data_IF_523769348149
#
_entry.id   IF_523769348149
#
_cell.length_a   1.000
_cell.length_b   1.000
_cell.length_c   1.000
_cell.angle_alpha   90.00
_cell.angle_beta   90.00
_cell.angle_gamma   90.00
#
_symmetry.space_group_name_H-M   'P 1'
#
loop_
_entity.id
_entity.type
_entity.pdbx_description
1 polymer ?
#
# COMPACT_ATOMS: atom_id res chain seq x y z
N UNK A 1 -18.42 -5.25 3.29
CA UNK A 1 -17.69 -3.54 3.11
C UNK A 1 -17.31 -3.70 1.55
N UNK A 2 -17.21 -2.52 0.61
CA UNK A 2 -17.10 -2.14 -0.09
C UNK A 2 -15.50 -2.17 -0.26
N UNK A 3 -14.98 -2.78 -0.81
CA UNK A 3 -13.54 -2.25 -1.50
C UNK A 3 -12.94 -2.40 -2.39
N UNK A 4 -11.70 -1.35 -3.12
CA UNK A 4 -11.40 -1.55 -4.17
C UNK A 4 -10.02 -1.79 -4.10
N UNK A 5 -9.46 -2.68 -5.26
CA UNK A 5 -8.09 -2.84 -5.86
C UNK A 5 -8.35 -2.22 -7.39
N UNK A 6 -6.71 -1.17 -7.06
CA UNK A 6 -6.13 -0.59 -8.69
C UNK A 6 -6.21 -1.88 -9.81
N UNK A 7 -6.61 -1.76 -10.75
CA UNK A 7 -6.34 -2.92 -11.67
C UNK A 7 -5.79 -2.46 -13.41
N UNK A 8 -5.12 -1.32 -13.16
CA UNK A 8 -4.44 -0.66 -14.31
C UNK A 8 -3.32 -1.50 -14.93
N UNK A 9 -2.36 -1.99 -14.06
CA UNK A 9 -1.15 -2.84 -13.70
C UNK A 9 -1.00 -3.43 -12.47
N UNK A 10 -0.45 -4.72 -12.98
CA UNK A 10 0.49 -4.90 -11.29
C UNK A 10 -0.08 -6.17 -10.73
N UNK A 11 -0.12 -6.58 -9.47
CA UNK A 11 -0.64 -7.97 -8.90
C UNK A 11 -1.59 -7.60 -7.87
N UNK A 12 -2.49 -7.18 -8.58
CA UNK A 12 -4.37 -6.35 -8.00
C UNK A 12 -4.96 -8.10 -7.90
N UNK A 13 -4.97 -9.16 -8.78
CA UNK A 13 -5.63 -10.43 -8.39
C UNK A 13 -5.54 -11.14 -7.23
N UNK A 14 -4.20 -10.96 -6.55
CA UNK A 14 -3.69 -11.31 -5.12
C UNK A 14 -4.53 -11.06 -4.54
N UNK A 15 -4.00 -9.52 -4.52
CA UNK A 15 -4.96 -8.51 -3.06
C UNK A 15 -6.48 -8.65 -3.52
N UNK A 16 -6.97 -8.94 -4.16
CA UNK A 16 -8.74 -9.42 -4.63
C UNK A 16 -8.98 -10.42 -3.98
N UNK A 17 -8.07 -11.56 -3.93
CA UNK A 17 -8.28 -13.05 -3.34
C UNK A 17 -8.00 -12.75 -1.87
N UNK A 18 -7.32 -12.08 -1.79
CA UNK A 18 -6.83 -12.19 0.01
C UNK A 18 -7.87 -11.11 0.61
N UNK A 19 -8.36 -10.20 -0.07
CA UNK A 19 -9.69 -9.44 0.83
C UNK A 19 -11.19 -10.11 0.38
N UNK A 20 -11.40 -10.93 -0.85
CA UNK A 20 -12.60 -11.79 -0.74
C UNK A 20 -12.41 -13.30 0.07
N UNK A 21 -11.05 -13.40 0.81
CA UNK A 21 -10.72 -14.57 1.85
C UNK A 21 -11.20 -13.99 3.47
N UNK A 22 -11.78 -12.59 3.14
CA UNK A 22 -11.80 -12.28 4.32
C UNK A 22 -13.50 -11.38 4.42
N UNK A 23 -13.80 -11.53 3.16
CA UNK A 23 -15.61 -11.73 3.38
C UNK A 23 -15.92 -10.02 2.71
N UNK A 24 -15.02 -9.36 2.20
CA UNK A 24 -15.13 -8.28 1.49
C UNK A 24 -15.38 -8.51 0.00
N UNK A 25 -16.35 -7.54 -0.48
CA UNK A 25 -16.72 -7.38 -1.35
C UNK A 25 -15.85 -6.56 -2.66
N UNK A 26 -15.02 -6.78 -3.36
CA UNK A 26 -14.30 -6.34 -4.09
C UNK A 26 -14.30 -5.72 -5.22
N UNK A 27 -13.53 -4.76 -5.31
CA UNK A 27 -14.40 -4.26 -7.14
C UNK A 27 -13.07 -3.45 -7.36
N UNK A 28 -12.48 -4.23 -9.34
CA UNK A 28 -11.38 -3.84 -9.47
C UNK A 28 -11.75 -2.57 -9.93
N UNK A 29 -10.87 -1.75 -9.68
CA UNK A 29 -10.80 0.00 -10.31
C UNK A 29 -10.02 0.05 -11.15
N UNK A 30 -10.56 0.30 -12.31
CA UNK A 30 -10.25 0.76 -13.81
C UNK A 30 -10.77 2.18 -14.31
N UNK A 31 -11.36 3.22 -13.82
CA UNK A 31 -12.07 4.23 -14.13
C UNK A 31 -12.08 4.88 -12.87
N UNK A 32 -12.57 5.92 -12.67
CA UNK A 32 -12.70 7.53 -11.73
C UNK A 32 -14.36 6.67 -11.15
N UNK A 33 -15.19 6.95 -11.67
CA UNK A 33 -16.45 6.41 -10.97
C UNK A 33 -16.85 4.79 -10.62
N UNK A 34 -15.72 3.97 -10.37
CA UNK A 34 -15.81 3.00 -9.67
C UNK A 34 -15.12 3.07 -8.26
N UNK A 35 -14.63 3.86 -8.06
CA UNK A 35 -14.73 4.21 -6.53
C UNK A 35 -15.60 4.63 -5.92
N UNK A 36 -16.61 4.99 -6.44
CA UNK A 36 -17.99 5.21 -6.15
C UNK A 36 -18.61 4.06 -5.20
N UNK A 37 -18.69 4.78 -3.69
CA UNK A 37 -19.40 3.68 -2.52
C UNK A 37 -18.33 2.80 -2.26
N UNK A 38 -16.79 3.05 -2.39
CA UNK A 38 -15.45 2.06 -2.01
C UNK A 38 -15.57 2.94 -0.48
N UNK A 39 -15.09 2.36 0.34
CA UNK A 39 -14.77 2.26 2.00
C UNK A 39 -13.33 2.08 2.09
N UNK A 40 -12.28 1.39 0.72
CA UNK A 40 -11.06 1.84 0.98
C UNK A 40 -10.33 1.21 -0.36
N UNK A 41 -9.51 1.55 -0.53
CA UNK A 41 -8.25 0.91 -2.02
C UNK A 41 -6.75 0.87 -2.05
N UNK A 42 -6.78 -0.56 -2.21
CA UNK A 42 -5.73 -0.81 -2.18
C UNK A 42 -5.00 -0.53 -3.69
N UNK A 43 -3.82 -0.01 -3.69
CA UNK A 43 -2.84 0.19 -5.55
C UNK A 43 -1.85 -0.85 -5.15
N UNK A 44 -1.64 -1.65 -5.81
CA UNK A 44 -0.93 -3.33 -5.77
C UNK A 44 0.95 -2.87 -5.89
N UNK A 45 1.54 -3.67 -5.47
CA UNK A 45 2.63 -3.69 -6.52
C UNK A 45 2.80 -4.13 -8.17
N UNK A 46 3.76 -3.75 -8.62
CA UNK A 46 4.09 -3.48 -9.95
C UNK A 46 5.11 -2.94 -10.45
N UNK A 47 4.97 -2.16 -11.06
CA UNK A 47 5.83 -0.79 -12.11
C UNK A 47 5.17 0.50 -11.44
N UNK A 48 5.66 1.45 -10.87
CA UNK A 48 5.27 2.41 -10.12
C UNK A 48 5.10 3.59 -11.43
N UNK A 49 6.28 3.66 -12.13
CA UNK A 49 6.17 4.82 -13.00
C UNK A 49 4.65 4.01 -14.43
N UNK A 50 4.55 3.24 -14.70
CA UNK A 50 3.47 2.54 -15.76
C UNK A 50 2.35 3.19 -15.19
N UNK A 51 2.26 2.65 -13.56
CA UNK A 51 0.85 2.66 -13.09
C UNK A 51 0.63 4.23 -12.76
N UNK A 52 1.47 5.23 -12.71
CA UNK A 52 1.36 6.61 -12.70
C UNK A 52 0.93 7.17 -13.64
N UNK A 53 1.37 6.78 -14.77
CA UNK A 53 1.15 6.96 -16.43
C UNK A 53 -0.05 6.80 -16.79
N UNK A 54 -0.73 5.71 -16.48
CA UNK A 54 -1.67 4.79 -16.41
C UNK A 54 -3.28 5.92 -15.80
N UNK A 55 -2.34 5.61 -14.28
CA UNK A 55 -3.79 7.37 -13.39
C UNK A 55 -3.52 8.69 -14.23
N UNK A 56 -2.34 8.93 -14.89
CA UNK A 56 -3.32 10.03 -15.39
C UNK A 56 -4.23 9.95 -16.89
N UNK A 57 -3.40 9.03 -17.82
CA UNK A 57 -3.74 9.12 -18.76
C UNK A 57 -5.81 8.86 -18.95
N UNK A 58 -6.05 8.28 -17.82
CA UNK A 58 -7.57 7.55 -17.26
C UNK A 58 -7.83 8.53 -16.23
N UNK A 59 -7.34 9.70 -15.57
CA UNK A 59 -8.14 10.40 -15.10
C UNK A 59 -8.39 9.80 -13.69
N UNK A 60 -7.49 8.77 -13.32
CA UNK A 60 -7.61 8.13 -11.86
C UNK A 60 -6.96 9.02 -10.71
N UNK A 61 -5.76 9.57 -11.10
CA UNK A 61 -4.72 10.41 -10.54
C UNK A 61 -5.23 11.33 -9.24
N UNK A 62 -5.91 12.23 -9.65
CA UNK A 62 -6.63 12.98 -8.84
C UNK A 62 -8.16 12.62 -8.35
N UNK A 63 -8.81 11.55 -9.27
CA UNK A 63 -9.96 11.25 -8.22
C UNK A 63 -9.38 10.09 -6.86
N UNK A 64 -8.09 9.51 -7.00
CA UNK A 64 -7.80 8.93 -6.01
C UNK A 64 -7.12 9.81 -5.03
N UNK A 65 -6.93 10.88 -4.95
CA UNK A 65 -6.24 11.98 -4.66
C UNK A 65 -7.41 12.81 -3.68
N UNK A 66 -8.57 12.70 -4.32
CA UNK A 66 -9.70 13.08 -3.63
C UNK A 66 -10.51 12.32 -2.38
N UNK A 67 -10.32 10.86 -2.96
CA UNK A 67 -10.91 9.78 -2.70
C UNK A 67 -9.92 9.54 -1.07
N UNK A 68 -8.55 9.64 -1.34
CA UNK A 68 -7.67 9.36 -0.05
C UNK A 68 -7.72 10.42 1.17
N UNK A 69 -8.35 11.61 0.74
CA UNK A 69 -8.75 12.50 2.00
C UNK A 69 -9.79 12.09 3.04
N UNK A 70 -10.49 11.41 2.52
CA UNK A 70 -11.86 10.82 3.51
C UNK A 70 -11.71 9.14 3.48
N UNK A 71 -11.10 8.50 2.59
CA UNK A 71 -11.55 6.76 2.59
C UNK A 71 -9.96 6.36 2.69
N UNK A 72 -10.26 5.34 3.34
CA UNK A 72 -8.90 4.42 3.15
C UNK A 72 -7.88 4.35 2.48
N UNK A 73 -6.52 4.15 2.06
CA UNK A 73 -5.63 3.66 0.78
C UNK A 73 -4.47 3.09 1.63
N UNK A 74 -4.01 2.00 0.73
CA UNK A 74 -3.01 1.45 0.75
C UNK A 74 -2.14 0.98 0.14
N UNK A 75 -0.75 1.55 -0.24
CA UNK A 75 -0.44 1.30 -1.30
C UNK A 75 1.05 0.31 -1.03
N UNK A 76 0.88 -1.21 -1.75
CA UNK A 76 2.12 -1.62 -1.80
C UNK A 76 2.89 -2.16 -2.61
N UNK A 77 4.21 -2.06 -2.12
CA UNK A 77 5.55 -1.82 -3.18
C UNK A 77 5.11 -0.90 -3.58
N UNK A 78 5.13 -0.88 -5.47
CA UNK A 78 4.70 0.15 -6.19
C UNK A 78 3.77 1.53 -5.93
N UNK A 79 2.60 0.79 -5.12
CA UNK A 79 1.93 1.62 -4.07
C UNK A 79 2.04 2.22 -3.55
N UNK A 80 3.24 1.77 -2.46
CA UNK A 80 4.11 2.88 -1.62
C UNK A 80 4.71 4.11 -2.23
N UNK A 81 5.23 3.86 -3.17
CA UNK A 81 6.04 4.75 -4.25
C UNK A 81 4.88 5.54 -4.68
N UNK A 82 3.60 5.51 -5.17
CA UNK A 82 3.01 6.05 -5.94
C UNK A 82 2.44 7.04 -4.57
N UNK A 83 1.81 6.84 -3.35
CA UNK A 83 1.52 7.29 -1.97
C UNK A 83 2.42 8.46 -1.60
N UNK A 84 3.81 8.33 -1.65
CA UNK A 84 4.81 9.06 -1.02
C UNK A 84 4.68 10.34 -1.52
N UNK A 85 5.61 12.19 -1.06
CA UNK A 85 5.50 13.06 -1.66
C UNK A 85 6.11 12.64 -2.44
N UNK A 86 7.68 12.04 -2.09
CA UNK A 86 9.03 12.59 -2.47
C UNK A 86 9.69 10.81 -3.10
N UNK A 87 10.03 10.79 -4.08
CA UNK A 87 10.77 9.71 -4.97
C UNK A 87 11.91 10.04 -5.07
N UNK A 88 12.48 11.13 -5.27
CA UNK A 88 13.70 11.48 -5.75
C UNK A 88 13.86 11.69 -7.12
N UNK A 89 12.85 11.41 -8.26
CA UNK A 89 12.64 10.87 -9.64
C UNK A 89 11.11 11.79 -9.80
N UNK A 90 11.09 12.54 -11.00
CA UNK A 90 10.18 12.77 -11.54
C UNK A 90 9.09 11.48 -12.42
N UNK A 91 8.03 11.61 -11.58
CA UNK A 91 7.13 10.65 -11.96
C UNK A 91 5.90 11.24 -11.22
N UNK A 92 4.79 10.86 -11.90
CA UNK A 92 3.12 11.45 -11.43
C UNK A 92 2.80 10.20 -10.05
N UNK A 93 2.46 11.25 -8.61
CA UNK A 93 2.56 10.06 -7.89
C UNK A 93 1.32 11.17 -7.37
N UNK A 94 0.49 10.18 -6.14
CA UNK A 94 -0.89 11.02 -5.49
C UNK A 94 -0.02 11.74 -4.35
N UNK A 95 1.06 12.01 -3.84
CA UNK A 95 1.44 12.95 -2.73
C UNK A 95 0.39 12.83 -1.77
N UNK A 96 -0.01 12.09 -1.06
CA UNK A 96 -1.03 11.87 -0.36
C UNK A 96 -0.30 11.47 1.35
N UNK A 97 0.47 11.14 1.37
CA UNK A 97 1.61 10.46 2.40
C UNK A 97 2.87 11.20 2.75
N UNK A 98 2.98 11.80 4.43
CA UNK A 98 4.16 12.49 4.00
C UNK A 98 5.30 11.66 4.79
N UNK A 99 5.55 11.07 3.81
CA UNK A 99 6.66 10.39 3.49
C UNK A 99 7.66 10.45 2.53
N UNK A 100 8.97 10.02 2.30
CA UNK A 100 10.12 9.67 1.46
C UNK A 100 10.27 8.95 0.55
N UNK A 101 10.37 7.93 -0.09
CA UNK A 101 10.46 6.82 -0.69
C UNK A 101 11.89 6.76 -1.60
N UNK A 102 12.82 5.66 -1.13
CA UNK A 102 13.70 5.51 -2.23
C UNK A 102 13.46 4.29 -2.73
N UNK A 103 13.19 4.35 -4.25
CA UNK A 103 12.86 3.16 -5.08
C UNK A 103 14.02 2.22 -5.24
N UNK A 104 13.87 0.75 -5.45
CA UNK A 104 14.56 -0.21 -5.84
C UNK A 104 15.71 -0.32 -4.60
N UNK A 105 15.92 -0.02 -3.55
CA UNK A 105 16.67 0.11 -2.01
C UNK A 105 17.60 -0.74 -1.66
N UNK A 106 17.38 -2.32 -2.09
CA UNK A 106 18.02 -3.28 -1.66
C UNK A 106 18.66 -3.77 -2.68
N UNK A 107 18.94 -2.86 -4.15
CA UNK A 107 20.20 -3.17 -4.93
C UNK A 107 20.35 -4.54 -5.68
N UNK A 108 20.86 -4.83 -6.89
CA UNK A 108 20.39 -5.83 -8.29
C UNK A 108 21.06 -7.22 -7.35
N UNK A 109 21.75 -7.31 -6.62
CA UNK A 109 22.16 -8.58 -5.72
C UNK A 109 20.97 -9.27 -5.14
N UNK A 110 20.50 -8.42 -4.36
CA UNK A 110 19.04 -8.87 -3.54
C UNK A 110 17.46 -8.36 -4.10
N UNK A 111 17.52 -8.88 -5.48
CA UNK A 111 16.57 -8.88 -5.56
C UNK A 111 15.01 -9.18 -5.00
N UNK A 112 15.12 -10.19 -4.64
CA UNK A 112 14.02 -10.58 -3.40
C UNK A 112 14.75 -11.19 -2.28
N UNK A 113 13.91 -10.86 -1.34
CA UNK A 113 14.23 -11.65 -0.34
C UNK A 113 13.50 -11.95 0.97
N UNK A 114 13.45 -12.80 1.71
CA UNK A 114 12.29 -12.83 3.07
C UNK A 114 13.11 -12.90 4.44
N UNK A 115 12.00 -12.59 5.34
CA UNK A 115 12.27 -12.17 6.33
C UNK A 115 10.83 -12.56 7.54
N UNK A 116 10.76 -13.05 8.60
CA UNK A 116 10.09 -12.97 9.56
C UNK A 116 9.86 -12.26 10.60
N UNK A 117 9.41 -11.10 10.67
CA UNK A 117 9.66 -10.06 12.05
C UNK A 117 8.16 -10.30 13.17
N UNK A 118 8.17 -9.96 14.16
CA UNK A 118 7.18 -9.57 14.86
C UNK A 118 6.55 -8.13 14.39
N UNK A 119 5.56 -8.19 14.16
CA UNK A 119 4.33 -7.46 13.61
C UNK A 119 3.34 -6.95 14.52
N UNK A 120 3.42 -6.09 15.88
CA UNK A 120 2.65 -5.64 17.28
C UNK A 120 1.44 -5.28 17.24
N UNK A 121 1.30 -4.26 15.85
CA UNK A 121 -0.09 -3.79 15.84
C UNK A 121 -0.72 -4.48 14.77
N UNK A 122 -0.71 -6.05 14.71
CA UNK A 122 -1.78 -6.72 13.99
C UNK A 122 -2.23 -7.52 14.76
N UNK A 123 -3.40 -7.95 14.63
CA UNK A 123 -3.75 -9.46 15.54
C UNK A 123 -4.81 -10.54 14.29
N UNK A 124 -4.16 -11.78 15.72
CA UNK A 124 -3.07 -11.44 16.17
C UNK A 124 -1.77 -11.39 16.13
N UNK A 125 -1.31 -10.68 16.78
CA UNK A 125 0.42 -10.30 16.89
C UNK A 125 1.25 -11.25 16.78
N UNK A 126 1.12 -12.64 17.02
CA UNK A 126 1.92 -13.71 16.46
C UNK A 126 0.87 -15.05 16.02
N UNK A 127 2.05 -15.68 15.33
CA UNK A 127 3.60 -15.88 15.25
C UNK A 127 3.87 -14.95 14.29
N UNK A 128 5.26 -14.60 14.33
CA UNK A 128 6.11 -13.48 12.89
C UNK A 128 5.28 -13.37 12.20
N UNK A 129 4.91 -12.31 11.42
CA UNK A 129 4.73 -11.86 9.75
C UNK A 129 6.03 -12.80 9.05
N UNK A 130 5.57 -13.23 8.06
CA UNK A 130 6.62 -13.51 6.93
C UNK A 130 6.19 -12.20 5.81
N UNK A 131 7.39 -11.66 5.74
CA UNK A 131 7.63 -10.73 4.59
C UNK A 131 8.38 -10.90 3.60
N UNK A 132 7.35 -10.76 2.35
CA UNK A 132 8.16 -11.17 1.44
C UNK A 132 8.45 -9.51 0.31
N UNK A 133 9.63 -9.59 -0.29
CA UNK A 133 10.41 -8.15 -0.79
C UNK A 133 10.80 -8.76 -2.36
N UNK A 134 10.72 -7.72 -2.96
CA UNK A 134 10.49 -7.82 -4.24
C UNK A 134 11.06 -6.70 -4.94
N UNK A 135 12.19 -6.33 -5.22
CA UNK A 135 12.75 -5.20 -5.83
C UNK A 135 12.46 -3.83 -4.91
N UNK A 136 11.91 -4.20 -3.50
CA UNK A 136 10.64 -3.54 -2.31
C UNK A 136 11.66 -1.91 -2.90
N UNK A 137 10.83 -0.82 -2.70
CA UNK A 137 11.40 0.34 -1.74
C UNK A 137 11.79 0.23 -0.62
N UNK A 138 11.93 1.49 -0.01
CA UNK A 138 12.31 1.18 1.38
C UNK A 138 11.72 3.30 1.84
N UNK A 139 11.04 3.52 3.10
CA UNK A 139 10.93 4.70 3.26
C UNK A 139 11.67 5.23 3.93
N UNK A 140 12.70 6.41 3.42
CA UNK A 140 13.87 6.83 3.94
C UNK A 140 13.44 8.14 5.10
N UNK A 141 12.48 8.60 4.75
CA UNK A 141 11.99 9.55 5.79
C UNK A 141 10.46 9.52 5.80
N UNK A 142 10.30 9.92 7.56
CA UNK A 142 8.65 9.64 7.81
C UNK A 142 8.24 10.62 8.33
N UNK A 143 7.84 11.93 8.05
CA UNK A 143 7.58 13.43 8.99
C UNK A 143 6.21 13.67 8.67
N UNK A 144 5.67 14.79 9.40
CA UNK A 144 4.13 15.23 9.58
C UNK A 144 3.24 14.36 10.38
N UNK A 145 2.20 13.88 9.71
CA UNK A 145 1.24 12.81 10.55
C UNK A 145 1.45 11.99 10.14
N UNK A 146 2.89 11.50 9.61
CA UNK A 146 2.97 10.28 9.44
C UNK A 146 3.88 9.28 10.64
N UNK A 147 3.67 8.45 10.46
CA UNK A 147 4.27 7.23 11.86
C UNK A 147 5.09 6.25 10.97
N UNK A 148 6.79 5.59 11.63
CA UNK A 148 6.59 4.41 11.27
C UNK A 148 5.72 3.05 11.76
N UNK A 149 5.33 2.19 11.20
CA UNK A 149 4.67 1.01 11.79
C UNK A 149 6.12 -0.23 12.27
N UNK A 150 6.54 -0.62 10.68
CA UNK A 150 7.63 -1.70 10.66
C UNK A 150 8.67 -1.55 10.18
N UNK A 151 9.87 -1.89 11.10
CA UNK A 151 11.72 -1.38 10.69
C UNK A 151 11.79 -2.60 10.40
N UNK A 152 13.17 -2.97 9.32
CA UNK A 152 13.86 -3.94 9.19
C UNK A 152 14.84 -3.91 10.66
N UNK A 153 15.66 -4.85 11.20
CA UNK A 153 16.62 -5.21 12.17
C UNK A 153 17.70 -3.87 11.86
N UNK A 154 17.98 -3.61 11.15
CA UNK A 154 19.26 -2.51 10.91
C UNK A 154 18.21 -0.86 10.18
N UNK A 155 17.13 -1.11 10.81
CA UNK A 155 16.17 0.52 11.03
C UNK A 155 15.85 0.82 10.00
N UNK A 156 15.88 0.46 8.92
CA UNK A 156 15.24 0.71 7.24
C UNK A 156 13.39 0.90 7.38
N UNK A 157 12.99 1.28 7.41
CA UNK A 157 11.26 1.40 7.46
C UNK A 157 10.67 1.01 6.24
N UNK A 158 9.71 0.01 6.58
CA UNK A 158 9.16 -1.20 5.55
C UNK A 158 7.75 -0.85 5.65
N UNK A 159 7.01 -0.03 6.86
CA UNK A 159 5.53 -0.07 6.86
C UNK A 159 5.34 1.65 7.59
N UNK A 160 4.25 2.22 7.05
CA UNK A 160 4.29 3.46 7.84
C UNK A 160 2.83 3.93 7.84
N UNK A 161 1.80 4.35 8.41
CA UNK A 161 0.98 5.23 8.53
C UNK A 161 0.68 6.34 8.66
N UNK A 162 -0.75 7.04 8.26
CA UNK A 162 -0.71 8.39 8.13
C UNK A 162 -2.72 8.44 8.48
N UNK A 163 -2.66 8.17 9.36
CA UNK A 163 -4.70 8.55 9.31
C UNK A 163 -5.09 7.55 8.47
N UNK A 164 -5.99 7.48 7.48
CA UNK A 164 -6.47 5.83 7.00
C UNK A 164 -5.45 6.00 5.66
N UNK A 165 -3.99 5.97 5.61
CA UNK A 165 -3.22 5.84 4.72
C UNK A 165 -2.09 4.84 5.23
N UNK A 166 -2.10 4.00 4.49
CA UNK A 166 -0.67 2.90 5.04
C UNK A 166 -0.02 2.46 3.87
N UNK A 167 1.09 2.57 4.00
CA UNK A 167 2.24 2.05 2.96
C UNK A 167 3.34 1.02 3.23
N UNK A 168 3.75 0.29 2.36
CA UNK A 168 4.27 -1.13 2.68
C UNK A 168 5.19 -1.69 1.58
N UNK A 169 6.51 -1.78 2.19
CA UNK A 169 7.81 -2.01 1.04
C UNK A 169 7.80 -3.54 0.96
N UNK A 170 6.87 -4.00 1.44
CA UNK A 170 6.66 -5.67 1.25
C UNK A 170 5.40 -6.04 0.13
N UNK A 171 5.08 -7.20 0.01
CA UNK A 171 4.19 -8.08 -0.71
C UNK A 171 3.42 -9.29 -0.20
N UNK A 172 2.16 -8.63 0.66
CA UNK A 172 1.44 -9.66 1.49
C UNK A 172 0.40 -10.16 1.38
N UNK A 173 0.23 -9.56 -0.20
CA UNK A 173 -0.54 -10.58 -0.93
C UNK A 173 0.52 -11.91 -1.00
N UNK A 174 1.49 -12.18 -1.50
CA UNK A 174 2.31 -13.73 -1.60
C UNK A 174 1.87 -14.40 -0.69
N UNK A 175 1.40 -14.06 0.55
CA UNK A 175 1.57 -15.18 1.80
C UNK A 175 0.32 -15.26 1.73
N UNK A 176 -0.54 -16.74 2.66
CA UNK A 176 -1.88 -16.47 2.68
C UNK A 176 -2.15 -15.86 4.46
N UNK A 177 -1.29 -15.06 4.89
CA UNK A 177 -1.18 -14.70 6.09
C UNK A 177 -1.73 -13.08 5.88
N UNK A 178 -3.52 -13.47 5.87
CA UNK A 178 -4.16 -12.44 6.14
C UNK A 178 -4.10 -11.33 6.74
N UNK A 179 -3.67 -11.29 7.87
CA UNK A 179 -3.77 -9.95 8.95
C UNK A 179 -3.59 -8.58 8.41
N UNK A 180 -2.13 -8.60 7.45
CA UNK A 180 -2.66 -6.84 6.91
C UNK A 180 -3.65 -6.87 5.76
N UNK A 181 -4.19 -7.08 5.33
CA UNK A 181 -5.41 -7.03 4.68
C UNK A 181 -6.58 -7.19 5.42
N UNK A 182 -6.14 -7.56 6.97
CA UNK A 182 -7.67 -7.52 7.80
C UNK A 182 -7.09 -6.51 8.54
N UNK A 183 -5.93 -6.07 8.84
CA UNK A 183 -5.42 -4.41 9.46
C UNK A 183 -6.18 -3.00 8.95
N UNK A 184 -6.36 -3.55 7.35
CA UNK A 184 -6.52 -2.80 6.42
C UNK A 184 -7.92 -2.61 6.18
N UNK A 185 -8.50 -4.04 6.13
CA UNK A 185 -10.49 -3.63 6.52
C UNK A 185 -10.87 -2.99 7.79
N UNK A 186 -10.05 -3.27 9.03
CA UNK A 186 -10.70 -2.45 9.66
C UNK A 186 -10.14 -1.38 9.57
N UNK A 187 -9.07 -0.53 9.37
CA UNK A 187 -8.92 0.49 9.19
C UNK A 187 -9.76 1.25 8.27
N UNK A 188 -10.10 1.01 7.40
CA UNK A 188 -11.62 1.30 6.28
C UNK A 188 -12.70 1.38 6.60
N UNK A 189 -12.69 0.10 8.21
CA UNK A 189 -14.40 0.64 8.60
C UNK A 189 -14.13 1.57 9.93
N UNK A 190 -13.63 1.79 10.51
CA UNK A 190 -13.14 2.57 11.50
C UNK A 190 -13.88 4.60 10.82
N UNK A 191 -14.51 4.93 11.85
CA UNK A 191 -14.56 6.42 11.67
C UNK A 191 -13.50 6.73 12.52
N UNK A 192 -12.40 6.93 11.64
CA UNK A 192 -11.47 7.73 12.68
C UNK A 192 -11.77 8.73 12.85
N UNK A 193 -12.50 9.51 14.25
CA UNK A 193 -12.42 10.59 14.81
C UNK A 193 -11.06 11.03 14.77
N UNK A 194 -10.45 12.43 14.17
CA UNK A 194 -9.68 13.33 14.58
C UNK A 194 -9.32 14.01 15.35
#
# INVERSE_FOLDING_TARGET
MKLGVLALQGDFREHRISLEKLGADVSEVRLPDQLDGLTGLIIPGGESTAIGKLMVAYGLLDAIRGFGQTKAVWGTCAGAILLARDVGNHQPLLDLMDITIQRNAFGRQIDSFEIDLPVPFLSPSQPDYHLTFIRGPIITHVYGGARPLLSLPDGRIIAAQQGKLLATSFHPELTDDLRFHRYFMEMSSSEFEN
#
